data_IF_185772120963
#
_entry.id   IF_185772120963
#
_cell.length_a   1.000
_cell.length_b   1.000
_cell.length_c   1.000
_cell.angle_alpha   90.00
_cell.angle_beta   90.00
_cell.angle_gamma   90.00
#
_symmetry.space_group_name_H-M   'P 1'
#
loop_
_entity.id
_entity.type
_entity.pdbx_description
1 polymer ?
#
# COMPACT_ATOMS: atom_id res chain seq x y z
N UNK A 1 0.42 18.99 16.11
CA UNK A 1 -0.90 19.59 16.08
C UNK A 1 -1.75 18.84 17.07
N UNK A 2 -2.48 17.47 15.71
CA UNK A 2 -3.29 16.18 16.41
C UNK A 2 -3.10 15.54 17.66
N UNK A 3 -1.72 15.51 18.51
CA UNK A 3 -1.51 14.93 19.72
C UNK A 3 -1.55 15.57 20.95
N UNK A 4 -1.80 17.40 20.47
CA UNK A 4 -1.90 18.00 21.33
C UNK A 4 -3.45 18.00 21.57
N UNK A 5 -3.96 18.23 20.67
CA UNK A 5 -5.68 18.32 20.75
C UNK A 5 -6.05 17.28 20.99
N UNK A 6 -5.83 16.10 20.81
CA UNK A 6 -5.90 14.60 21.35
C UNK A 6 -6.23 14.56 22.68
N UNK A 7 -4.94 14.84 23.75
CA UNK A 7 -4.51 15.07 24.94
C UNK A 7 -5.05 15.95 25.66
N UNK A 8 -5.56 17.01 25.38
CA UNK A 8 -5.97 18.37 25.83
C UNK A 8 -7.59 17.97 25.70
N UNK A 9 -8.52 17.08 24.53
CA UNK A 9 -9.27 16.45 24.94
C UNK A 9 -9.89 15.78 25.96
N UNK A 10 -8.63 14.63 26.02
CA UNK A 10 -8.85 13.59 27.05
C UNK A 10 -8.41 14.13 28.53
N UNK A 11 -7.93 15.19 28.32
CA UNK A 11 -7.07 15.56 29.60
C UNK A 11 -8.83 16.35 30.25
N UNK A 12 -9.25 17.16 28.97
CA UNK A 12 -10.93 17.92 29.69
C UNK A 12 -11.99 16.72 29.72
N UNK A 13 -12.14 15.69 29.31
CA UNK A 13 -13.01 15.02 29.63
C UNK A 13 -12.66 14.08 30.78
N UNK A 14 -11.40 13.97 31.72
CA UNK A 14 -10.77 13.53 32.83
C UNK A 14 -10.84 12.02 32.61
N UNK A 15 -10.50 11.93 31.35
CA UNK A 15 -9.87 10.65 30.54
C UNK A 15 -8.59 10.19 30.93
N UNK A 16 -7.74 11.01 31.16
CA UNK A 16 -6.29 11.24 31.74
C UNK A 16 -6.20 11.62 33.27
N UNK A 17 -6.31 11.12 34.41
CA UNK A 17 -6.41 11.36 35.61
C UNK A 17 -4.95 11.48 36.01
N UNK A 18 -3.68 10.55 35.50
CA UNK A 18 -2.57 10.50 35.91
C UNK A 18 -1.38 10.20 34.74
N UNK A 19 -0.34 10.52 34.94
CA UNK A 19 1.00 10.79 34.23
C UNK A 19 1.10 9.19 33.64
N UNK A 20 0.58 8.09 34.41
CA UNK A 20 0.69 6.78 34.13
C UNK A 20 -0.35 6.69 32.92
N UNK A 21 -1.65 7.14 33.16
CA UNK A 21 -2.47 6.99 31.79
C UNK A 21 -2.00 7.68 30.87
N UNK A 22 -1.08 8.55 30.78
CA UNK A 22 -0.62 9.22 29.83
C UNK A 22 0.57 8.32 28.84
N UNK A 23 1.24 8.13 29.51
CA UNK A 23 2.39 6.75 29.59
C UNK A 23 1.50 5.29 28.79
N UNK A 24 0.76 4.73 29.80
CA UNK A 24 0.58 4.01 28.89
C UNK A 24 -0.53 4.08 27.73
N UNK A 25 -1.15 5.66 27.23
CA UNK A 25 -1.68 5.49 25.94
C UNK A 25 -0.67 6.05 24.51
N UNK A 26 0.27 6.03 24.89
CA UNK A 26 1.70 6.38 24.54
C UNK A 26 2.94 5.08 24.28
N UNK A 27 2.34 4.49 25.02
CA UNK A 27 3.06 2.95 25.17
C UNK A 27 2.02 2.05 23.66
N UNK A 28 0.93 2.36 24.46
CA UNK A 28 0.59 1.15 23.16
C UNK A 28 -0.14 1.94 21.83
N UNK A 29 -0.21 3.43 21.71
CA UNK A 29 0.19 3.59 20.46
C UNK A 29 1.44 3.62 20.12
N UNK A 30 2.46 3.57 20.46
CA UNK A 30 3.97 3.13 19.89
C UNK A 30 4.02 1.68 19.80
N UNK A 31 3.54 1.07 20.63
CA UNK A 31 3.15 -1.19 20.04
C UNK A 31 2.49 -1.10 18.84
N UNK A 32 1.35 -0.31 18.72
CA UNK A 32 0.47 -0.08 17.36
C UNK A 32 1.10 0.25 15.83
N UNK A 33 2.49 1.07 15.97
CA UNK A 33 3.10 1.57 14.92
C UNK A 33 4.35 0.58 14.68
N UNK A 34 5.17 -0.13 15.43
CA UNK A 34 6.05 -0.67 15.85
C UNK A 34 6.46 -1.68 14.31
N UNK A 35 4.96 -2.76 14.15
CA UNK A 35 4.71 -3.42 12.90
C UNK A 35 4.98 -2.45 11.92
N UNK A 36 4.40 -1.74 11.39
CA UNK A 36 4.50 -0.78 10.16
C UNK A 36 6.05 -0.08 9.87
N UNK A 37 7.08 0.38 11.15
CA UNK A 37 8.10 0.60 10.91
C UNK A 37 8.99 -0.75 11.10
N UNK A 38 8.94 -1.80 11.51
CA UNK A 38 9.36 -2.96 10.85
C UNK A 38 9.36 -3.11 9.27
N UNK A 39 8.49 -3.11 8.64
CA UNK A 39 8.13 -3.65 7.55
C UNK A 39 8.30 -2.46 6.35
N UNK A 40 8.45 -0.92 7.16
CA UNK A 40 9.01 -0.39 6.02
C UNK A 40 10.83 -0.37 6.27
N UNK A 41 11.12 -0.86 7.45
CA UNK A 41 12.74 -0.82 7.71
C UNK A 41 13.44 -1.88 6.77
N UNK A 42 12.56 -2.68 6.72
CA UNK A 42 13.17 -4.33 6.22
C UNK A 42 12.80 -3.69 4.74
N UNK A 43 11.83 -2.95 4.27
CA UNK A 43 11.57 -2.42 2.28
C UNK A 43 12.62 -1.75 1.92
N UNK A 44 13.29 -0.78 3.08
CA UNK A 44 14.55 -0.18 2.63
C UNK A 44 15.63 -0.80 2.45
N UNK A 45 15.88 -2.18 3.41
CA UNK A 45 16.80 -3.22 3.27
C UNK A 45 17.10 -3.83 1.80
N UNK A 46 15.93 -4.52 1.42
CA UNK A 46 15.33 -5.17 0.62
C UNK A 46 15.77 -4.48 -0.70
N UNK A 47 15.03 -3.20 -0.97
CA UNK A 47 15.97 -2.16 -1.96
C UNK A 47 16.97 -1.92 -2.17
N UNK A 48 17.96 -1.66 -1.13
CA UNK A 48 19.25 -1.65 -1.04
C UNK A 48 19.71 -2.77 -1.45
N UNK A 49 19.68 -4.43 -1.50
CA UNK A 49 20.13 -5.24 -1.86
C UNK A 49 19.76 -5.17 -3.20
N UNK A 50 17.84 -5.07 -4.07
CA UNK A 50 17.73 -5.19 -5.26
C UNK A 50 18.64 -3.99 -6.06
N UNK A 51 18.81 -2.89 -5.82
CA UNK A 51 19.05 -2.14 -6.40
C UNK A 51 21.16 -2.65 -6.83
N UNK A 52 21.57 -3.17 -5.67
CA UNK A 52 23.02 -3.96 -5.57
C UNK A 52 22.80 -5.10 -6.67
N UNK A 53 22.03 -5.89 -6.79
CA UNK A 53 21.64 -6.77 -7.48
C UNK A 53 21.35 -6.75 -8.68
N UNK A 54 21.36 -5.31 -9.50
CA UNK A 54 20.76 -4.72 -10.59
C UNK A 54 19.64 -5.39 -11.15
N UNK A 55 18.78 -5.95 -9.73
CA UNK A 55 17.12 -6.27 -10.05
C UNK A 55 16.33 -5.81 -11.26
N UNK A 56 16.17 -4.10 -11.17
CA UNK A 56 15.61 -3.41 -12.43
C UNK A 56 16.37 -3.76 -13.37
N UNK A 57 17.73 -3.62 -13.92
CA UNK A 57 18.08 -3.81 -14.99
C UNK A 57 17.74 -5.58 -15.93
N UNK A 58 17.76 -6.06 -14.98
CA UNK A 58 17.45 -7.91 -15.00
C UNK A 58 15.90 -7.81 -15.52
N UNK A 59 15.21 -7.43 -14.54
CA UNK A 59 13.88 -7.36 -15.02
C UNK A 59 14.00 -7.07 -16.35
N UNK A 60 14.29 -5.56 -16.46
CA UNK A 60 14.47 -4.90 -17.98
C UNK A 60 14.58 -6.16 -19.21
N UNK A 61 16.12 -6.69 -19.00
CA UNK A 61 16.45 -7.37 -19.97
C UNK A 61 15.36 -8.25 -20.38
N UNK A 62 14.68 -9.37 -19.35
CA UNK A 62 13.67 -10.53 -19.33
C UNK A 62 12.58 -10.26 -20.44
N UNK A 63 12.27 -9.01 -20.47
CA UNK A 63 11.18 -8.73 -21.42
C UNK A 63 11.75 -8.15 -23.36
N UNK A 64 13.19 -8.78 -23.59
CA UNK A 64 13.68 -8.62 -25.26
C UNK A 64 13.52 -7.60 -26.20
N UNK A 65 13.55 -6.44 -25.78
CA UNK A 65 12.96 -5.43 -26.55
C UNK A 65 11.93 -4.05 -25.93
N UNK A 66 11.95 -3.73 -24.74
CA UNK A 66 10.58 -3.00 -23.84
C UNK A 66 9.50 -3.34 -23.71
N UNK A 67 9.16 -3.93 -22.48
CA UNK A 67 7.32 -3.62 -22.16
C UNK A 67 6.92 -1.77 -22.49
N UNK A 68 6.40 -1.77 -23.41
CA UNK A 68 5.58 -0.70 -24.12
C UNK A 68 4.86 -0.39 -22.03
N UNK A 69 4.65 0.91 -22.05
CA UNK A 69 4.67 1.91 -20.64
C UNK A 69 2.99 1.27 -20.02
N UNK A 70 2.23 1.09 -20.99
CA UNK A 70 0.95 0.76 -20.38
C UNK A 70 0.34 -0.24 -19.94
N UNK A 71 1.44 -1.21 -20.67
CA UNK A 71 1.99 -2.54 -20.14
C UNK A 71 2.18 -2.88 -18.94
N UNK A 72 3.44 -2.31 -18.56
CA UNK A 72 4.09 -2.26 -17.48
C UNK A 72 3.54 -1.53 -16.31
N UNK A 73 2.68 -0.59 -16.66
CA UNK A 73 1.77 0.21 -15.46
C UNK A 73 0.69 -0.67 -14.73
N UNK A 74 0.17 -1.37 -15.51
CA UNK A 74 -0.91 -2.51 -15.67
C UNK A 74 -0.47 -3.34 -14.87
N UNK A 75 0.47 -4.12 -15.53
CA UNK A 75 1.28 -5.28 -14.67
C UNK A 75 1.62 -4.61 -13.29
N UNK A 76 2.52 -3.91 -12.97
CA UNK A 76 2.39 -3.17 -11.44
C UNK A 76 1.40 -3.35 -11.00
N UNK A 77 0.04 -2.47 -11.23
CA UNK A 77 -1.10 -2.27 -10.46
C UNK A 77 -1.73 -3.64 -10.27
N UNK A 78 -1.61 -4.89 -11.15
CA UNK A 78 -2.50 -6.24 -10.84
C UNK A 78 -1.78 -6.76 -9.86
N UNK A 79 -0.33 -7.14 -10.07
CA UNK A 79 0.94 -7.70 -9.52
C UNK A 79 0.76 -7.12 -7.88
N UNK A 80 0.59 -5.84 -7.60
CA UNK A 80 0.23 -4.85 -6.26
C UNK A 80 -0.52 -5.16 -5.34
N UNK A 81 -1.80 -5.33 -6.54
CA UNK A 81 -3.25 -5.46 -5.96
C UNK A 81 -2.91 -7.13 -5.46
N UNK A 82 -2.47 -7.92 -5.79
CA UNK A 82 -2.19 -9.20 -5.49
C UNK A 82 -1.78 -9.80 -4.50
N UNK A 83 -0.42 -8.82 -4.07
CA UNK A 83 0.23 -8.80 -2.51
C UNK A 83 -0.84 -8.31 -1.61
N UNK A 84 -1.41 -7.33 -2.27
CA UNK A 84 -2.42 -6.23 -0.95
C UNK A 84 -3.33 -7.33 -0.64
N UNK A 85 -3.76 -8.16 -1.50
CA UNK A 85 -5.05 -9.07 -1.50
C UNK A 85 -5.01 -9.80 -0.36
N UNK A 86 -3.40 -10.45 -0.84
CA UNK A 86 -3.05 -11.80 0.10
C UNK A 86 -2.61 -11.77 1.44
N UNK A 87 -2.16 -10.29 1.84
CA UNK A 87 -1.25 -9.74 3.00
C UNK A 87 -2.37 -8.96 4.04
N UNK A 88 -3.81 -8.73 2.92
CA UNK A 88 -4.35 -7.88 4.26
C UNK A 88 -3.79 -6.19 4.26
N UNK A 89 -2.99 -5.51 3.61
CA UNK A 89 -2.01 -4.41 3.78
C UNK A 89 -1.55 -4.10 2.50
N UNK A 90 -2.11 -2.65 2.11
CA UNK A 90 -1.66 -1.43 1.50
C UNK A 90 -0.07 -1.15 1.68
N UNK A 91 0.32 -1.15 3.05
CA UNK A 91 1.43 -0.49 3.34
C UNK A 91 2.68 -1.40 3.09
N UNK A 92 2.37 -2.70 3.56
CA UNK A 92 3.20 -4.42 2.69
C UNK A 92 3.07 -4.04 1.19
N UNK A 93 2.23 -4.13 0.93
CA UNK A 93 2.45 -3.90 -1.00
C UNK A 93 3.56 -2.92 -1.27
N UNK A 94 3.02 -1.63 -0.88
CA UNK A 94 4.04 -0.66 -0.97
C UNK A 94 5.76 -0.71 -1.12
N UNK A 95 5.28 -1.15 0.54
CA UNK A 95 7.10 -1.86 0.50
C UNK A 95 7.41 -2.64 -0.49
N UNK A 96 7.20 -4.02 -0.73
CA UNK A 96 7.40 -4.67 -1.15
C UNK A 96 8.18 -4.27 -2.74
N UNK A 97 6.47 -3.61 -3.29
CA UNK A 97 6.53 -3.44 -4.50
C UNK A 97 7.53 -1.95 -5.28
N UNK A 98 7.60 -1.22 -4.43
CA UNK A 98 8.31 0.56 -4.97
C UNK A 98 9.64 -0.20 -4.87
N UNK A 99 10.21 -0.72 -4.16
CA UNK A 99 11.53 -1.40 -4.83
C UNK A 99 11.50 -1.90 -5.98
N UNK A 100 10.64 -2.58 -6.18
CA UNK A 100 10.82 -3.47 -7.66
C UNK A 100 10.53 -2.76 -9.00
N UNK A 101 8.87 -1.99 -8.79
CA UNK A 101 8.56 -1.56 -9.99
C UNK A 101 9.16 0.07 -10.16
N UNK A 102 9.79 0.78 -9.37
CA UNK A 102 10.35 2.16 -9.77
C UNK A 102 11.72 2.16 -10.57
N UNK A 103 12.13 0.92 -10.12
CA UNK A 103 13.83 0.85 -10.89
C UNK A 103 13.57 0.10 -12.26
N UNK A 104 12.44 -0.09 -12.31
CA UNK A 104 12.49 -0.83 -13.72
C UNK A 104 11.39 0.44 -14.42
N UNK A 105 10.43 1.48 -13.57
CA UNK A 105 10.20 2.25 -14.69
C UNK A 105 11.34 3.29 -14.95
N UNK A 106 12.17 3.72 -14.28
CA UNK A 106 12.95 4.87 -14.34
C UNK A 106 14.10 3.77 -15.97
N UNK A 107 14.12 2.55 -15.38
CA UNK A 107 15.23 1.71 -16.69
C UNK A 107 14.39 2.12 -17.98
N UNK A 108 13.11 2.22 -18.11
CA UNK A 108 12.79 2.13 -19.31
C UNK A 108 12.57 3.97 -20.03
N UNK A 109 12.50 4.69 -18.91
CA UNK A 109 12.21 5.82 -19.09
C UNK A 109 13.49 6.67 -19.24
N UNK A 110 13.99 6.38 -19.14
CA UNK A 110 15.97 7.09 -18.87
C UNK A 110 15.57 8.48 -18.28
N UNK A 111 14.49 9.05 -17.61
CA UNK A 111 14.29 10.35 -16.88
C UNK A 111 13.32 10.02 -16.26
N UNK A 112 13.46 10.59 -14.74
CA UNK A 112 12.83 10.41 -13.23
C UNK A 112 11.65 10.94 -13.27
N UNK A 113 11.52 12.03 -14.25
CA UNK A 113 10.83 13.10 -14.19
C UNK A 113 9.31 12.97 -15.75
N UNK A 114 9.41 11.76 -15.83
CA UNK A 114 8.77 11.01 -17.16
C UNK A 114 6.81 10.34 -16.46
N UNK A 115 6.16 10.84 -17.42
CA UNK A 115 5.07 9.86 -17.04
C UNK A 115 4.88 8.54 -17.05
N UNK A 116 5.45 8.26 -17.21
CA UNK A 116 5.75 6.45 -16.81
C UNK A 116 6.32 6.39 -15.52
N UNK A 117 7.02 7.25 -15.23
CA UNK A 117 7.56 6.97 -13.72
C UNK A 117 6.19 7.32 -12.52
N UNK A 118 5.80 8.38 -13.13
CA UNK A 118 4.56 8.67 -12.05
C UNK A 118 3.47 7.88 -12.23
N UNK A 119 2.91 7.38 -13.48
CA UNK A 119 1.97 6.10 -13.98
C UNK A 119 2.33 4.86 -12.86
N UNK A 120 3.53 4.58 -12.78
CA UNK A 120 3.91 3.14 -11.73
C UNK A 120 3.90 3.62 -10.68
N UNK A 121 4.16 4.90 -10.11
CA UNK A 121 3.59 4.77 -8.75
C UNK A 121 2.35 4.89 -8.30
N UNK A 122 1.42 5.65 -9.18
CA UNK A 122 0.04 5.25 -8.64
C UNK A 122 -0.13 3.98 -9.48
N UNK A 123 0.14 3.42 -9.73
CA UNK A 123 -0.55 1.62 -10.18
C UNK A 123 0.33 1.10 -8.85
N UNK A 124 1.20 0.80 -8.41
CA UNK A 124 1.85 0.73 -7.26
C UNK A 124 0.52 0.97 -5.63
N UNK A 125 0.40 2.88 -5.31
CA UNK A 125 -0.80 3.28 -4.81
C UNK A 125 -1.91 2.42 -4.69
N UNK A 126 -2.34 2.52 -6.02
CA UNK A 126 -4.03 1.76 -6.16
C UNK A 126 -4.27 0.61 -6.29
N UNK A 127 -3.11 -0.34 -6.72
CA UNK A 127 -2.98 -1.66 -6.62
C UNK A 127 -3.16 -2.24 -5.13
N UNK A 128 -1.99 -1.45 -4.40
CA UNK A 128 -2.48 -1.67 -2.66
C UNK A 128 -3.25 -1.54 -2.25
N UNK A 129 -3.98 0.15 -2.36
CA UNK A 129 -4.95 0.12 -1.98
C UNK A 129 -6.65 -0.53 -2.11
N UNK A 130 -5.99 -1.08 -3.34
CA UNK A 130 -7.54 -2.02 -4.27
C UNK A 130 -7.41 -3.21 -3.34
N UNK A 131 -6.35 -4.07 -2.99
CA UNK A 131 -5.74 -4.97 -3.08
C UNK A 131 -6.67 -5.03 -0.95
N UNK A 132 -5.31 -4.05 -0.67
CA UNK A 132 -6.13 -4.58 1.00
C UNK A 132 -7.36 -4.00 1.00
N UNK A 133 -8.12 -3.06 0.53
CA UNK A 133 -9.64 -2.75 0.45
C UNK A 133 -10.60 -3.68 -0.05
N UNK A 134 -10.35 -4.99 -0.98
CA UNK A 134 -11.06 -5.66 -1.43
C UNK A 134 -10.62 -7.33 -0.48
N UNK A 135 -9.92 -6.93 0.22
CA UNK A 135 -8.86 -8.42 1.51
C UNK A 135 -10.38 -8.77 2.37
N UNK A 136 -10.47 -10.00 2.36
CA UNK A 136 -10.87 -10.74 3.63
C UNK A 136 -10.32 -10.37 5.13
N UNK A 137 -8.97 -10.35 4.73
CA UNK A 137 -8.29 -10.45 5.86
C UNK A 137 -7.09 -8.95 5.93
N UNK A 138 -7.60 -7.93 5.77
CA UNK A 138 -7.33 -6.82 5.91
C UNK A 138 -8.13 -6.27 7.06
N UNK A 139 -7.35 -5.62 8.05
CA UNK A 139 -7.21 -4.63 9.50
C UNK A 139 -8.76 -3.56 8.80
N UNK A 140 -8.25 -2.98 7.93
CA UNK A 140 -9.73 -1.70 7.46
C UNK A 140 -10.62 -2.38 7.00
N UNK A 141 -10.75 -3.39 6.45
CA UNK A 141 -12.23 -4.06 6.04
C UNK A 141 -12.78 -4.62 7.02
N UNK A 142 -12.37 -4.99 8.10
CA UNK A 142 -12.60 -5.72 9.46
C UNK A 142 -13.13 -4.99 10.13
N UNK A 143 -12.30 -3.21 10.30
CA UNK A 143 -12.66 -2.58 10.93
C UNK A 143 -14.17 -1.55 10.11
N UNK A 144 -14.13 -1.36 8.83
CA UNK A 144 -15.39 -1.22 8.08
C UNK A 144 -16.57 -1.80 8.60
N UNK A 145 -15.92 -3.16 8.27
CA UNK A 145 -17.55 -4.28 9.02
C UNK A 145 -18.04 -3.48 10.18
N UNK A 146 -17.50 -3.87 10.89
CA UNK A 146 -17.83 -3.72 12.85
C UNK A 146 -17.74 -2.23 12.89
N UNK A 147 -17.38 -1.58 11.88
CA UNK A 147 -18.18 -0.01 12.15
C UNK A 147 -19.39 0.28 11.42
N UNK A 148 -19.70 -0.41 10.41
CA UNK A 148 -21.22 -0.17 9.79
C UNK A 148 -22.19 -1.49 10.63
N UNK A 149 -21.24 -2.19 11.19
CA UNK A 149 -22.38 -3.41 12.40
C UNK A 149 -22.99 -4.64 11.50
N UNK A 150 -22.30 -4.74 10.26
CA UNK A 150 -22.44 -5.79 9.25
C UNK A 150 -21.65 -7.35 9.40
N UNK A 151 -21.85 -8.51 9.43
CA UNK A 151 -20.97 -9.23 8.86
C UNK A 151 -20.21 -9.35 8.43
N UNK A 152 -18.70 -9.79 8.46
CA UNK A 152 -17.26 -9.41 8.04
C UNK A 152 -17.49 -9.80 6.51
N UNK A 153 -18.17 -11.07 6.72
CA UNK A 153 -18.12 -11.62 4.99
C UNK A 153 -19.12 -11.08 4.14
N UNK A 154 -20.38 -10.96 4.75
CA UNK A 154 -20.99 -10.71 3.88
C UNK A 154 -20.68 -8.96 3.80
N UNK A 155 -20.15 -8.15 4.53
CA UNK A 155 -19.25 -6.91 3.49
C UNK A 155 -18.25 -6.99 2.77
N UNK A 156 -17.23 -8.10 3.08
CA UNK A 156 -16.51 -8.78 1.65
C UNK A 156 -17.00 -8.93 0.55
N UNK A 157 -18.13 -9.78 0.72
CA UNK A 157 -18.82 -10.38 -0.69
C UNK A 157 -20.11 -8.74 -1.55
N UNK A 158 -20.34 -8.37 -0.67
CA UNK A 158 -20.90 -7.19 -1.17
C UNK A 158 -20.21 -6.35 -1.64
N UNK A 159 -19.21 -5.82 -1.29
CA UNK A 159 -18.00 -4.94 -1.91
C UNK A 159 -17.16 -5.04 -2.98
N UNK A 160 -16.82 -6.74 -3.31
CA UNK A 160 -16.28 -6.84 -4.10
C UNK A 160 -16.47 -6.99 -5.36
N UNK A 161 -17.68 -7.04 -6.14
CA UNK A 161 -18.12 -6.95 -7.24
C UNK A 161 -17.32 -5.22 -7.60
N UNK A 162 -18.11 -4.27 -6.95
CA UNK A 162 -17.57 -3.01 -7.00
C UNK A 162 -16.30 -2.37 -7.59
N UNK A 163 -15.46 -2.95 -6.30
CA UNK A 163 -13.89 -3.04 -6.28
C UNK A 163 -13.77 -3.91 -7.35
N UNK A 164 -14.01 -4.79 -7.61
CA UNK A 164 -13.19 -5.07 -9.09
C UNK A 164 -13.48 -4.56 -10.11
N UNK A 165 -15.08 -3.63 -10.13
CA UNK A 165 -15.06 -2.91 -11.14
C UNK A 165 -13.70 -1.67 -11.65
N UNK A 166 -13.84 -1.17 -10.35
CA UNK A 166 -12.97 -0.24 -10.18
C UNK A 166 -11.84 -0.23 -10.70
N UNK A 167 -11.30 -1.66 -10.51
CA UNK A 167 -10.09 -2.49 -10.78
C UNK A 167 -10.18 -2.50 -12.45
N UNK A 168 -10.84 -2.88 -13.16
CA UNK A 168 -11.24 -3.39 -14.61
C UNK A 168 -11.23 -2.16 -15.10
N UNK A 169 -11.84 -1.63 -14.56
CA UNK A 169 -11.88 0.39 -15.16
C UNK A 169 -10.45 0.80 -14.88
N UNK A 170 -9.50 0.82 -13.78
CA UNK A 170 -8.18 1.12 -14.08
C UNK A 170 -7.21 0.59 -14.96
N UNK A 171 -7.36 -0.84 -14.32
CA UNK A 171 -6.95 -1.66 -15.46
C UNK A 171 -6.57 -0.93 -17.06
N UNK A 172 -8.09 -1.24 -17.31
CA UNK A 172 -8.36 -0.99 -18.67
C UNK A 172 -7.65 0.83 -19.14
N UNK A 173 -7.21 1.50 -18.51
CA UNK A 173 -6.78 2.95 -18.25
C UNK A 173 -5.42 3.16 -18.25
N UNK A 174 -5.07 2.51 -17.76
CA UNK A 174 -3.58 2.26 -17.96
C UNK A 174 -3.19 1.53 -19.67
N UNK A 175 -4.04 0.15 -20.23
CA UNK A 175 -3.57 -0.49 -21.40
C UNK A 175 -3.57 0.45 -22.09
N UNK A 176 -4.64 1.64 -22.14
CA UNK A 176 -4.45 2.55 -22.80
C UNK A 176 -3.72 4.02 -23.14
N UNK A 177 -2.92 3.98 -22.18
CA UNK A 177 -1.80 5.42 -22.10
C UNK A 177 -0.47 4.65 -23.05
#
# INVERSE_FOLDING_TARGET
AGVVVLVTVLAARRRLRRVRDLTDVIMRGAQGVMPALLVVSLAYALNAVAQQLGVGAAIVAWFDGGVDGGTLVALTFGVTAAVAFSTGTSWGAFALMMPVALPVALANAGDPMTPLVYQTVAAVAGGGIFGDHASPVSDTTVLASVGAGSDHMDHVITQLPYAVLGALITLGGYLLL
#
